data_IF_460722489672
#
_entry.id   IF_460722489672
#
_cell.length_a   1.000
_cell.length_b   1.000
_cell.length_c   1.000
_cell.angle_alpha   90.00
_cell.angle_beta   90.00
_cell.angle_gamma   90.00
#
_symmetry.space_group_name_H-M   'P 1'
#
loop_
_entity.id
_entity.type
_entity.pdbx_description
1 polymer ?
#
# COMPACT_ATOMS: atom_id res chain seq x y z
N UNK A 1 -19.69 -19.77 29.11
CA UNK A 1 -18.80 -18.79 29.13
C UNK A 1 -17.55 -18.48 28.38
N UNK A 2 -17.03 -19.55 27.92
CA UNK A 2 -15.64 -19.40 27.45
C UNK A 2 -16.03 -18.78 25.69
N UNK A 3 -16.99 -19.37 24.90
CA UNK A 3 -17.54 -18.20 23.98
C UNK A 3 -17.59 -17.22 24.14
N UNK A 4 -18.28 -16.42 25.13
CA UNK A 4 -18.56 -15.03 25.34
C UNK A 4 -17.13 -14.51 25.75
N UNK A 5 -16.43 -15.05 26.76
CA UNK A 5 -15.10 -14.37 26.88
C UNK A 5 -13.95 -14.61 25.74
N UNK A 6 -13.86 -15.72 25.09
CA UNK A 6 -13.81 -15.32 23.83
C UNK A 6 -13.63 -14.49 22.55
N UNK A 7 -14.88 -14.01 22.28
CA UNK A 7 -15.51 -12.96 21.16
C UNK A 7 -15.36 -11.74 21.70
N UNK A 8 -15.67 -11.50 23.11
CA UNK A 8 -15.14 -9.89 23.82
C UNK A 8 -13.45 -9.87 23.68
N UNK A 9 -12.72 -10.75 24.08
CA UNK A 9 -11.54 -10.50 23.77
C UNK A 9 -10.67 -10.68 22.61
N UNK A 10 -11.44 -10.98 21.02
CA UNK A 10 -11.14 -10.75 20.20
C UNK A 10 -12.01 -9.61 19.94
N UNK A 11 -12.50 -8.98 19.81
CA UNK A 11 -13.29 -7.57 19.92
C UNK A 11 -12.56 -6.63 20.30
N UNK A 12 -12.03 -7.00 21.31
CA UNK A 12 -10.71 -5.79 21.98
C UNK A 12 -9.60 -5.68 21.51
N UNK A 13 -9.12 -7.19 21.29
CA UNK A 13 -8.03 -6.77 20.50
C UNK A 13 -8.26 -6.33 19.05
N UNK A 14 -9.17 -6.78 18.47
CA UNK A 14 -9.46 -5.98 17.06
C UNK A 14 -9.37 -4.62 17.41
N UNK A 15 -10.31 -3.78 18.43
CA UNK A 15 -10.31 -2.48 18.43
C UNK A 15 -8.59 -1.62 18.58
N UNK A 16 -8.00 -2.62 19.36
CA UNK A 16 -7.12 -1.88 19.43
C UNK A 16 -5.62 -2.03 18.16
N UNK A 17 -6.38 -3.12 17.35
CA UNK A 17 -5.14 -3.68 16.05
C UNK A 17 -5.32 -2.79 14.97
N UNK A 18 -6.64 -3.00 14.63
CA UNK A 18 -7.62 -2.23 13.49
C UNK A 18 -7.41 -1.04 13.31
N UNK A 19 -7.02 0.14 12.37
CA UNK A 19 -7.34 0.82 11.86
C UNK A 19 -8.63 1.46 12.10
N UNK A 20 -8.43 2.97 12.95
CA UNK A 20 -9.42 3.71 13.18
C UNK A 20 -9.86 5.33 12.42
N UNK A 21 -10.49 5.96 13.21
CA UNK A 21 -10.40 7.70 11.96
C UNK A 21 -11.12 7.61 11.26
N UNK A 22 -12.15 6.12 10.63
CA UNK A 22 -12.78 6.73 9.72
C UNK A 22 -14.16 7.46 9.53
N UNK A 23 -14.20 7.87 8.52
CA UNK A 23 -15.85 8.64 9.04
C UNK A 23 -17.13 7.34 8.61
N UNK A 24 -18.06 8.11 9.50
CA UNK A 24 -19.29 7.09 9.76
C UNK A 24 -19.73 6.40 8.26
N UNK A 25 -19.55 7.56 6.72
CA UNK A 25 -20.21 6.71 5.44
C UNK A 25 -19.00 5.55 5.11
N UNK A 26 -17.87 5.07 6.24
CA UNK A 26 -16.76 4.27 5.06
C UNK A 26 -17.07 3.18 5.80
N UNK A 27 -17.31 1.99 5.10
CA UNK A 27 -17.38 0.55 5.69
C UNK A 27 -16.76 0.04 7.20
N UNK A 28 -15.37 0.50 6.64
CA UNK A 28 -14.19 0.47 7.46
C UNK A 28 -14.72 0.84 9.10
N UNK A 29 -15.33 1.93 9.44
CA UNK A 29 -16.07 2.45 10.62
C UNK A 29 -17.15 1.32 11.38
N UNK A 30 -18.13 0.74 10.81
CA UNK A 30 -18.93 -0.44 11.11
C UNK A 30 -18.11 -1.69 11.20
N UNK A 31 -16.72 -2.21 10.70
CA UNK A 31 -16.40 -3.46 10.95
C UNK A 31 -15.28 -3.35 11.74
N UNK A 32 -14.61 -1.96 12.45
CA UNK A 32 -13.43 -1.78 12.99
C UNK A 32 -13.49 -0.97 14.55
N UNK A 33 -14.83 -0.10 14.46
CA UNK A 33 -15.38 0.10 15.33
C UNK A 33 -17.02 -0.58 16.13
N UNK A 34 -17.89 -0.03 15.49
CA UNK A 34 -19.43 -0.23 15.63
C UNK A 34 -19.74 -2.43 15.62
N UNK A 35 -19.15 -2.87 14.96
CA UNK A 35 -19.12 -4.18 14.96
C UNK A 35 -18.47 -5.22 16.47
N UNK A 36 -17.42 -4.61 16.91
CA UNK A 36 -16.55 -5.47 17.80
C UNK A 36 -17.44 -4.55 19.04
N UNK A 37 -17.60 -3.21 19.35
CA UNK A 37 -18.40 -2.96 20.66
C UNK A 37 -19.88 -3.38 20.74
N UNK A 38 -20.66 -3.41 19.50
CA UNK A 38 -21.80 -4.25 19.28
C UNK A 38 -21.23 -5.86 20.20
N UNK A 39 -20.36 -6.49 19.76
CA UNK A 39 -19.98 -7.51 20.34
C UNK A 39 -19.66 -7.63 21.81
N UNK A 40 -19.36 -6.94 22.49
CA UNK A 40 -18.88 -6.20 23.91
C UNK A 40 -20.06 -6.32 24.48
N UNK A 41 -21.08 -5.36 23.90
CA UNK A 41 -22.19 -4.75 24.60
C UNK A 41 -23.29 -6.33 24.99
N UNK A 42 -23.28 -7.16 23.88
CA UNK A 42 -23.50 -8.63 23.86
C UNK A 42 -23.02 -9.32 24.79
N UNK A 43 -21.97 -9.74 24.79
CA UNK A 43 -21.29 -10.15 25.80
C UNK A 43 -21.41 -9.45 27.58
N UNK A 44 -21.46 -8.31 27.34
CA UNK A 44 -21.81 -7.40 29.21
C UNK A 44 -23.33 -7.83 29.18
N UNK A 45 -24.25 -7.91 28.13
CA UNK A 45 -25.68 -7.97 28.23
C UNK A 45 -25.74 -9.91 28.34
N UNK A 46 -24.85 -10.44 28.19
CA UNK A 46 -25.06 -11.72 28.40
C UNK A 46 -24.70 -11.95 30.04
N UNK A 47 -23.58 -11.68 30.81
CA UNK A 47 -23.19 -11.33 31.89
C UNK A 47 -24.60 -10.97 33.22
N UNK A 48 -25.16 -9.75 32.84
CA UNK A 48 -25.87 -8.87 33.13
C UNK A 48 -26.97 -9.87 33.25
N UNK A 49 -27.72 -10.79 32.11
CA UNK A 49 -28.68 -11.37 32.25
C UNK A 49 -28.63 -12.52 33.38
N UNK A 50 -27.09 -13.28 33.18
CA UNK A 50 -26.74 -14.24 34.34
C UNK A 50 -26.82 -13.87 35.64
N UNK A 51 -26.51 -12.49 35.63
CA UNK A 51 -26.45 -12.24 37.18
C UNK A 51 -27.66 -11.80 37.65
N UNK A 52 -28.60 -11.47 37.00
CA UNK A 52 -30.04 -11.38 37.36
C UNK A 52 -31.15 -12.10 37.27
N UNK A 53 -30.36 -13.77 37.05
CA UNK A 53 -30.82 -14.91 37.06
C UNK A 53 -32.37 -15.00 35.23
N UNK A 54 -32.02 -14.15 34.94
CA UNK A 54 -32.46 -14.31 33.97
C UNK A 54 -32.06 -15.52 32.45
N UNK A 55 -31.97 -16.79 32.76
CA UNK A 55 -31.41 -17.33 32.20
C UNK A 55 -31.61 -17.55 30.65
N UNK A 56 -33.19 -17.50 30.10
CA UNK A 56 -33.65 -17.37 28.88
C UNK A 56 -32.94 -15.99 27.85
N UNK A 57 -32.97 -14.83 28.38
CA UNK A 57 -32.02 -13.49 27.90
C UNK A 57 -30.59 -14.36 27.31
N UNK A 58 -30.01 -14.71 28.82
CA UNK A 58 -28.85 -15.01 28.52
C UNK A 58 -28.76 -16.00 27.04
N UNK A 59 -29.57 -16.82 26.84
CA UNK A 59 -29.73 -17.94 26.29
C UNK A 59 -29.67 -17.19 24.68
N UNK A 60 -30.48 -16.30 24.43
CA UNK A 60 -31.03 -15.27 23.36
C UNK A 60 -29.32 -14.63 22.68
N UNK A 61 -29.01 -14.03 23.99
CA UNK A 61 -27.98 -13.19 23.38
C UNK A 61 -27.09 -13.99 23.19
N UNK A 62 -26.57 -15.37 23.69
CA UNK A 62 -25.62 -16.51 23.29
C UNK A 62 -25.34 -16.81 21.91
N UNK A 63 -26.80 -16.82 21.21
CA UNK A 63 -27.25 -17.72 20.66
C UNK A 63 -27.01 -16.35 19.13
N UNK A 64 -26.66 -15.37 19.08
CA UNK A 64 -26.42 -14.19 18.31
C UNK A 64 -25.23 -14.58 17.62
N UNK A 65 -24.28 -15.21 18.12
CA UNK A 65 -23.02 -15.39 17.71
C UNK A 65 -22.36 -16.69 16.78
N UNK A 66 -23.31 -17.98 17.52
CA UNK A 66 -23.16 -18.90 16.19
C UNK A 66 -23.98 -18.43 15.17
N UNK A 67 -25.36 -17.57 14.81
CA UNK A 67 -26.05 -17.17 14.20
C UNK A 67 -25.32 -16.04 13.04
N UNK A 68 -24.55 -15.55 13.70
CA UNK A 68 -23.98 -14.26 12.86
C UNK A 68 -22.42 -14.90 12.25
N UNK A 69 -21.65 -15.87 13.11
CA UNK A 69 -20.72 -16.21 12.14
C UNK A 69 -21.40 -17.09 11.12
N UNK A 70 -22.45 -18.24 11.37
CA UNK A 70 -23.16 -18.36 9.70
C UNK A 70 -23.33 -17.54 9.10
N UNK A 71 -24.05 -16.73 9.16
CA UNK A 71 -24.39 -15.31 8.21
C UNK A 71 -23.06 -14.99 7.14
N UNK A 72 -21.93 -14.48 8.00
CA UNK A 72 -20.66 -14.19 8.12
C UNK A 72 -19.96 -15.46 7.14
N UNK A 73 -19.99 -16.54 7.24
CA UNK A 73 -19.38 -18.09 6.16
C UNK A 73 -20.13 -17.66 5.00
N UNK A 74 -21.27 -17.74 5.14
CA UNK A 74 -22.23 -17.75 3.86
C UNK A 74 -22.41 -16.67 2.89
N UNK A 75 -22.41 -15.44 3.63
CA UNK A 75 -21.83 -14.39 2.53
C UNK A 75 -20.48 -14.23 2.23
N UNK A 76 -19.98 -14.93 3.13
CA UNK A 76 -18.37 -14.74 2.69
C UNK A 76 -17.89 -15.78 1.23
N UNK A 77 -18.86 -16.87 1.71
CA UNK A 77 -18.60 -17.23 0.10
C UNK A 77 -19.15 -17.24 -1.15
N UNK A 78 -20.31 -15.80 -1.03
CA UNK A 78 -20.68 -15.30 -1.87
C UNK A 78 -19.84 -14.19 -2.44
N UNK A 79 -19.10 -13.59 -1.60
CA UNK A 79 -18.25 -11.90 -1.53
C UNK A 79 -17.18 -12.98 -2.29
N UNK A 80 -16.45 -13.73 -1.31
CA UNK A 80 -15.12 -13.80 -1.55
C UNK A 80 -14.75 -15.50 -2.02
N UNK A 81 -15.31 -15.71 -3.15
CA UNK A 81 -15.12 -17.35 -3.61
C UNK A 81 -14.08 -17.98 -3.59
N UNK A 82 -13.01 -17.08 -3.55
CA UNK A 82 -11.48 -17.48 -3.42
C UNK A 82 -11.41 -17.60 -1.98
N UNK A 83 -10.54 -16.70 -1.64
CA UNK A 83 -10.23 -16.51 -0.22
C UNK A 83 -11.26 -17.12 0.84
N UNK A 84 -12.52 -17.18 0.95
CA UNK A 84 -13.37 -17.97 1.76
C UNK A 84 -13.50 -19.26 2.14
N UNK A 85 -12.69 -20.04 0.84
CA UNK A 85 -13.02 -21.32 0.68
C UNK A 85 -11.97 -21.85 2.04
N UNK A 86 -10.66 -21.07 2.17
CA UNK A 86 -10.32 -22.23 3.62
C UNK A 86 -10.62 -21.50 4.75
N UNK A 87 -11.64 -20.33 5.30
CA UNK A 87 -11.62 -19.99 6.26
C UNK A 87 -13.77 -20.40 6.59
N UNK A 88 -14.31 -20.21 5.89
CA UNK A 88 -15.64 -20.07 5.29
C UNK A 88 -15.76 -22.00 6.26
N UNK A 89 -15.72 -22.51 6.12
CA UNK A 89 -15.34 -23.91 6.90
C UNK A 89 -15.33 -24.57 8.19
N UNK A 90 -14.38 -23.35 8.51
CA UNK A 90 -13.97 -23.49 9.86
C UNK A 90 -14.73 -22.74 10.75
N UNK A 91 -15.43 -21.56 10.08
CA UNK A 91 -16.45 -20.42 10.73
C UNK A 91 -18.15 -21.41 10.63
N UNK A 92 -18.01 -22.15 9.74
CA UNK A 92 -19.30 -22.92 9.82
C UNK A 92 -19.26 -24.21 11.14
N UNK A 93 -18.14 -24.57 10.88
CA UNK A 93 -17.99 -26.01 12.11
C UNK A 93 -18.12 -25.12 13.44
N UNK A 94 -17.47 -24.04 13.39
CA UNK A 94 -17.27 -23.09 15.02
C UNK A 94 -18.68 -23.07 15.08
N UNK A 95 -19.70 -22.52 14.19
CA UNK A 95 -21.04 -21.73 14.14
C UNK A 95 -21.93 -23.23 15.21
N UNK A 96 -21.42 -24.29 14.54
CA UNK A 96 -22.52 -25.72 14.78
C UNK A 96 -21.83 -26.17 15.95
N UNK A 97 -20.65 -25.57 15.93
CA UNK A 97 -20.31 -26.43 17.82
C UNK A 97 -20.78 -25.53 19.04
N UNK A 98 -20.56 -23.99 19.01
CA UNK A 98 -21.46 -23.22 19.42
C UNK A 98 -22.83 -23.04 19.75
N UNK A 99 -23.63 -23.94 18.62
CA UNK A 99 -24.99 -23.59 18.64
C UNK A 99 -25.07 -25.31 19.19
N UNK A 100 -24.90 -26.19 19.22
CA UNK A 100 -24.48 -27.48 19.77
C UNK A 100 -24.19 -27.36 21.71
N UNK A 101 -23.54 -26.10 22.00
CA UNK A 101 -23.03 -26.04 23.58
C UNK A 101 -24.50 -25.48 23.88
N UNK A 102 -25.35 -24.96 23.41
CA UNK A 102 -26.43 -24.16 23.81
C UNK A 102 -27.66 -25.31 24.07
N UNK A 103 -27.43 -26.35 23.55
CA UNK A 103 -28.52 -27.71 23.96
C UNK A 103 -28.85 -27.66 25.80
N UNK A 104 -30.12 -27.54 26.67
CA UNK A 104 -31.60 -28.35 25.06
C UNK A 104 -31.87 -26.62 24.21
N UNK A 105 -32.34 -26.24 23.42
CA UNK A 105 -33.04 -25.47 22.67
C UNK A 105 -34.22 -25.12 23.34
N UNK A 106 -34.58 -24.15 23.71
CA UNK A 106 -36.09 -23.82 24.21
C UNK A 106 -37.05 -23.58 23.12
N UNK A 107 -38.10 -23.96 23.35
CA UNK A 107 -39.21 -24.12 22.22
C UNK A 107 -39.65 -23.10 21.19
N UNK A 108 -39.69 -23.39 20.00
CA UNK A 108 -39.91 -22.34 18.92
C UNK A 108 -40.77 -21.32 19.43
N UNK A 109 -40.11 -19.61 19.35
CA UNK A 109 -41.19 -18.74 19.40
C UNK A 109 -40.59 -17.73 18.40
N UNK A 110 -41.60 -17.23 17.74
CA UNK A 110 -41.46 -15.91 17.18
C UNK A 110 -40.63 -14.79 17.19
N UNK A 111 -40.67 -14.57 18.48
CA UNK A 111 -39.25 -13.37 19.11
C UNK A 111 -38.15 -14.22 18.54
N UNK A 112 -37.88 -15.64 18.67
CA UNK A 112 -36.24 -16.18 18.34
C UNK A 112 -36.23 -16.16 17.21
N UNK A 113 -37.15 -16.83 16.03
CA UNK A 113 -36.80 -16.71 14.97
C UNK A 113 -36.27 -15.29 14.33
N UNK A 114 -37.05 -13.59 14.51
CA UNK A 114 -36.77 -12.59 14.40
C UNK A 114 -35.29 -11.88 14.99
N UNK A 115 -35.05 -12.60 16.25
CA UNK A 115 -33.72 -12.74 16.71
C UNK A 115 -32.57 -13.63 15.95
N UNK A 116 -32.84 -14.36 15.44
CA UNK A 116 -31.72 -15.04 14.78
C UNK A 116 -31.95 -15.21 13.64
N UNK A 117 -32.98 -14.42 12.53
CA UNK A 117 -32.86 -14.15 11.21
C UNK A 117 -31.80 -12.54 11.31
N UNK A 118 -32.71 -11.68 11.99
CA UNK A 118 -31.24 -10.50 12.42
C UNK A 118 -29.92 -10.66 12.81
N UNK A 119 -29.25 -11.84 13.54
CA UNK A 119 -28.23 -12.23 14.45
C UNK A 119 -27.48 -12.98 12.58
N UNK A 120 -28.14 -13.87 11.67
CA UNK A 120 -28.07 -14.02 10.78
C UNK A 120 -27.52 -12.74 9.51
N UNK A 121 -28.31 -11.88 9.23
CA UNK A 121 -28.12 -10.52 8.83
C UNK A 121 -27.06 -9.54 8.93
N UNK A 122 -27.06 -9.52 10.27
CA UNK A 122 -25.90 -8.78 10.90
C UNK A 122 -24.80 -9.26 10.64
N UNK A 123 -24.50 -10.62 10.74
CA UNK A 123 -23.16 -11.54 10.30
C UNK A 123 -23.20 -11.45 8.70
N UNK A 124 -23.81 -11.81 7.98
CA UNK A 124 -23.98 -11.70 6.60
C UNK A 124 -23.29 -10.24 6.13
N UNK A 125 -23.73 -9.09 6.59
CA UNK A 125 -23.43 -7.74 6.37
C UNK A 125 -21.71 -7.53 6.65
N UNK A 126 -20.92 -8.16 7.26
CA UNK A 126 -19.86 -8.34 7.43
C UNK A 126 -18.72 -8.13 6.54
N UNK A 127 -18.73 -9.57 5.79
CA UNK A 127 -18.14 -9.59 4.33
C UNK A 127 -17.85 -8.71 3.31
N UNK A 128 -19.65 -8.21 2.68
CA UNK A 128 -19.35 -7.27 1.87
C UNK A 128 -18.96 -5.68 2.21
N UNK A 129 -18.97 -5.41 3.54
CA UNK A 129 -17.84 -4.18 4.49
C UNK A 129 -16.52 -4.38 4.28
N UNK A 130 -15.84 -5.75 4.48
CA UNK A 130 -14.59 -6.04 4.51
C UNK A 130 -14.46 -5.80 3.11
N UNK A 131 -14.95 -6.13 2.08
CA UNK A 131 -14.22 -6.28 0.54
C UNK A 131 -13.55 -4.74 -0.09
N UNK A 132 -12.66 -4.23 -0.74
CA UNK A 132 -12.15 -3.59 -1.65
C UNK A 132 -12.94 -2.86 -2.44
N UNK A 133 -12.73 -1.56 -2.72
CA UNK A 133 -14.02 -0.74 -3.49
C UNK A 133 -13.77 -1.03 -5.05
N UNK A 134 -13.67 -0.04 -5.64
CA UNK A 134 -13.56 0.05 -6.88
C UNK A 134 -12.49 0.50 -7.44
N UNK A 135 -11.38 0.42 -8.19
CA UNK A 135 -10.02 0.94 -8.03
C UNK A 135 -10.26 2.06 -8.78
N UNK A 136 -9.71 3.43 -7.93
CA UNK A 136 -9.67 4.47 -8.17
C UNK A 136 -8.07 5.31 -9.14
N UNK A 137 -7.09 4.62 -9.07
CA UNK A 137 -5.99 4.61 -9.91
C UNK A 137 -6.52 5.18 -11.53
N UNK A 138 -5.73 6.29 -12.05
CA UNK A 138 -6.07 6.87 -13.61
C UNK A 138 -5.62 6.34 -14.58
N UNK A 139 -5.14 5.53 -15.12
CA UNK A 139 -4.50 5.01 -16.18
C UNK A 139 -4.67 5.97 -17.28
N UNK A 140 -3.24 5.82 -17.75
CA UNK A 140 -2.99 7.03 -18.88
C UNK A 140 -3.11 6.29 -20.52
N UNK A 141 -4.38 6.48 -21.31
CA UNK A 141 -4.49 6.02 -22.53
C UNK A 141 -3.33 5.99 -23.14
N UNK A 142 -2.48 5.56 -23.40
CA UNK A 142 -1.67 5.69 -24.07
C UNK A 142 -0.99 4.05 -24.56
N UNK A 143 -0.46 3.83 -26.42
CA UNK A 143 -0.31 2.55 -26.82
C UNK A 143 1.47 2.25 -26.29
N UNK A 144 1.43 1.22 -25.35
CA UNK A 144 3.02 0.25 -24.85
C UNK A 144 3.32 0.37 -26.70
N UNK A 145 4.69 0.98 -26.85
CA UNK A 145 5.58 0.04 -27.89
C UNK A 145 5.99 -1.46 -27.85
N UNK A 146 5.36 -2.10 -28.79
CA UNK A 146 5.19 -3.56 -29.18
C UNK A 146 7.18 -3.89 -29.03
N UNK A 147 7.61 -4.84 -28.24
CA UNK A 147 9.09 -5.66 -28.68
C UNK A 147 9.45 -5.51 -30.01
N UNK A 148 10.26 -5.23 -30.26
CA UNK A 148 10.54 -6.07 -31.75
C UNK A 148 10.69 -7.17 -31.91
N UNK A 149 10.34 -7.47 -33.41
CA UNK A 149 9.80 -8.84 -33.93
C UNK A 149 10.88 -9.54 -33.38
N UNK A 150 11.68 -9.38 -33.97
CA UNK A 150 13.54 -10.02 -34.05
C UNK A 150 14.49 -10.11 -32.79
N UNK A 151 13.53 -10.09 -31.86
CA UNK A 151 14.94 -9.64 -30.48
C UNK A 151 14.22 -10.92 -30.00
N UNK A 152 15.46 -11.77 -29.75
CA UNK A 152 15.88 -13.21 -29.20
C UNK A 152 16.28 -12.80 -27.86
N UNK A 153 16.51 -12.50 -26.97
CA UNK A 153 17.08 -12.17 -25.57
C UNK A 153 17.38 -13.69 -25.13
N UNK A 154 18.81 -14.59 -25.78
CA UNK A 154 19.12 -15.72 -25.47
C UNK A 154 19.77 -15.98 -24.31
N UNK A 155 20.45 -14.91 -23.84
CA UNK A 155 21.28 -14.66 -23.00
C UNK A 155 20.73 -14.07 -21.22
N UNK A 156 21.15 -14.58 -20.15
CA UNK A 156 21.08 -14.05 -18.77
C UNK A 156 21.71 -12.34 -18.65
N UNK A 157 21.71 -11.42 -19.70
CA UNK A 157 22.17 -10.24 -19.84
C UNK A 157 21.77 -9.78 -17.74
N UNK A 158 22.79 -9.75 -17.04
CA UNK A 158 22.24 -9.42 -15.50
C UNK A 158 22.45 -8.05 -15.53
N UNK A 159 23.16 -6.79 -16.58
CA UNK A 159 22.95 -5.61 -16.55
C UNK A 159 23.36 -5.32 -17.46
N UNK A 160 23.53 -3.82 -17.79
CA UNK A 160 23.93 -2.94 -19.24
C UNK A 160 24.64 -1.64 -18.12
N UNK A 161 25.46 -1.48 -18.31
CA UNK A 161 26.64 0.09 -18.07
C UNK A 161 26.51 1.15 -19.45
N UNK A 162 25.77 1.75 -19.04
CA UNK A 162 25.70 2.82 -19.86
C UNK A 162 26.42 3.92 -19.63
N UNK A 163 27.57 4.34 -18.46
CA UNK A 163 27.76 5.10 -18.58
C UNK A 163 29.14 5.03 -16.72
N UNK A 164 30.12 5.64 -16.60
CA UNK A 164 30.64 5.16 -15.52
C UNK A 164 30.34 5.18 -14.69
N UNK A 165 29.12 6.14 -13.93
CA UNK A 165 28.38 5.78 -12.37
C UNK A 165 26.80 5.55 -12.91
N UNK A 166 26.62 4.82 -13.90
CA UNK A 166 25.14 4.78 -14.43
C UNK A 166 25.04 3.69 -14.94
N UNK A 167 24.12 2.23 -14.29
CA UNK A 167 23.86 1.04 -15.32
C UNK A 167 22.22 0.45 -15.08
N UNK A 168 22.14 -0.60 -15.56
CA UNK A 168 20.75 -0.83 -15.93
C UNK A 168 20.83 -2.23 -15.65
N UNK A 169 20.50 -2.80 -14.37
CA UNK A 169 19.89 -4.23 -13.86
C UNK A 169 18.70 -4.84 -15.09
N UNK A 170 19.07 -5.32 -16.16
CA UNK A 170 18.25 -5.32 -17.40
C UNK A 170 17.50 -7.06 -16.48
N UNK A 171 17.72 -7.55 -15.56
CA UNK A 171 16.40 -8.77 -15.41
C UNK A 171 15.33 -7.72 -14.34
N UNK A 172 15.64 -6.66 -13.53
CA UNK A 172 14.67 -6.33 -13.04
C UNK A 172 13.85 -4.84 -13.49
N UNK A 173 14.44 -4.28 -14.48
CA UNK A 173 14.54 -2.97 -14.74
C UNK A 173 14.48 -2.11 -14.02
N UNK A 174 16.06 -2.45 -12.79
CA UNK A 174 16.50 -1.16 -11.56
C UNK A 174 17.44 -0.49 -12.73
N UNK A 175 17.82 0.43 -12.25
CA UNK A 175 18.26 1.52 -12.57
C UNK A 175 19.36 2.33 -11.34
N UNK A 176 20.86 2.09 -11.23
CA UNK A 176 21.74 2.18 -10.44
C UNK A 176 22.49 3.39 -11.19
N UNK A 177 22.49 3.91 -10.53
CA UNK A 177 23.45 5.79 -10.02
C UNK A 177 24.39 6.16 -9.12
N UNK A 178 25.27 6.57 -9.64
CA UNK A 178 26.33 7.12 -8.95
C UNK A 178 26.21 8.58 -8.49
N UNK A 179 26.16 8.84 -7.37
CA UNK A 179 25.87 10.46 -7.57
C UNK A 179 26.72 11.09 -5.96
N UNK A 180 28.05 11.51 -6.55
CA UNK A 180 29.02 11.94 -5.36
C UNK A 180 29.67 10.09 -4.11
N UNK A 181 29.14 10.30 -3.03
CA UNK A 181 29.03 9.17 -2.15
C UNK A 181 28.53 8.48 -2.33
N UNK A 182 27.05 8.41 -2.97
CA UNK A 182 25.78 8.23 -2.75
C UNK A 182 25.51 7.62 -3.95
N UNK A 183 25.18 5.59 -3.87
CA UNK A 183 24.38 5.55 -4.63
C UNK A 183 22.97 5.24 -4.49
N UNK A 184 21.99 6.25 -5.91
CA UNK A 184 20.66 5.82 -5.78
C UNK A 184 20.15 4.42 -6.83
N UNK A 185 19.46 3.44 -6.13
CA UNK A 185 19.03 3.00 -7.39
C UNK A 185 17.30 2.92 -7.44
N UNK A 186 16.77 2.85 -8.50
CA UNK A 186 15.85 3.50 -8.79
C UNK A 186 15.16 1.99 -9.63
N UNK A 187 13.73 1.80 -9.42
CA UNK A 187 13.07 0.62 -9.76
C UNK A 187 11.79 0.94 -10.19
N UNK A 188 11.08 1.70 -11.18
CA UNK A 188 10.59 2.88 -11.75
C UNK A 188 9.07 1.95 -12.29
N UNK A 189 9.28 0.96 -12.80
CA UNK A 189 7.87 -0.29 -12.65
C UNK A 189 7.40 -0.38 -11.94
N UNK A 190 5.99 -0.28 -12.04
CA UNK A 190 4.59 -0.91 -10.98
C UNK A 190 4.54 -2.84 -11.50
N UNK A 191 4.95 -2.44 -9.99
CA UNK A 191 5.19 -4.01 -9.05
C UNK A 191 4.22 -4.57 -8.08
N UNK A 192 3.79 -5.51 -8.10
CA UNK A 192 2.42 -5.85 -7.36
C UNK A 192 3.61 -7.18 -6.48
N UNK A 193 3.61 -7.00 -4.93
CA UNK A 193 3.99 -8.01 -3.75
C UNK A 193 3.18 -8.90 -3.65
N UNK A 194 2.14 -8.34 -3.31
CA UNK A 194 0.93 -9.17 -2.76
C UNK A 194 -0.53 -8.89 -2.68
N UNK A 195 -1.17 -9.76 -3.51
CA UNK A 195 -2.62 -9.90 -4.27
C UNK A 195 -3.63 -10.25 -3.29
N UNK A 196 -4.54 -10.01 -4.52
CA UNK A 196 -6.24 -10.37 -3.74
C UNK A 196 -7.34 -10.61 -5.20
N UNK A 197 -7.38 -11.91 -5.43
CA UNK A 197 -7.81 -12.33 -6.65
C UNK A 197 -9.57 -11.92 -7.01
N UNK A 198 -9.99 -11.45 -5.70
CA UNK A 198 -11.85 -11.44 -4.65
C UNK A 198 -11.64 -10.48 -4.23
N UNK A 199 -10.71 -9.74 -4.10
CA UNK A 199 -10.81 -7.80 -3.40
C UNK A 199 -10.74 -8.28 -1.93
N UNK A 200 -10.60 -9.45 -1.29
CA UNK A 200 -10.56 -10.28 0.35
C UNK A 200 -8.98 -9.18 0.66
N UNK A 201 -8.69 -9.70 1.88
CA UNK A 201 -7.26 -9.63 2.17
C UNK A 201 -6.40 -10.73 1.75
N UNK A 202 -5.35 -10.36 1.36
CA UNK A 202 -3.99 -11.12 0.90
C UNK A 202 -3.71 -11.92 1.61
N UNK A 203 -3.47 -12.00 2.39
CA UNK A 203 -2.91 -13.13 3.76
C UNK A 203 -4.35 -14.75 3.53
N UNK A 204 -5.55 -14.12 2.94
CA UNK A 204 -6.18 -15.64 2.76
C UNK A 204 -6.23 -15.76 1.57
N UNK A 205 -5.72 -14.96 0.77
CA UNK A 205 -5.34 -15.28 -0.66
C UNK A 205 -4.27 -16.55 -1.09
N UNK A 206 -4.83 -17.41 -1.89
CA UNK A 206 -3.65 -18.86 -1.92
C UNK A 206 -2.43 -18.34 -2.59
N UNK A 207 -1.33 -18.75 -1.97
CA UNK A 207 -0.06 -18.21 -2.59
C UNK A 207 0.10 -18.50 -3.70
N UNK A 208 -0.13 -18.97 -4.53
CA UNK A 208 -0.36 -18.95 -6.07
C UNK A 208 -0.44 -18.06 -6.64
N UNK A 209 -1.40 -17.12 -6.35
CA UNK A 209 -2.15 -16.18 -6.97
C UNK A 209 -1.62 -15.02 -5.64
N UNK A 210 -1.34 -15.12 -5.17
CA UNK A 210 -1.00 -13.75 -4.23
C UNK A 210 0.27 -12.98 -4.70
N UNK A 211 1.06 -13.75 -4.85
CA UNK A 211 2.11 -13.10 -6.03
C UNK A 211 1.71 -13.05 -7.67
N UNK A 212 2.40 -11.61 -7.83
CA UNK A 212 2.05 -11.28 -9.46
C UNK A 212 3.10 -12.36 -10.16
N UNK A 213 3.11 -12.33 -11.75
CA UNK A 213 3.85 -12.83 -12.33
C UNK A 213 5.43 -12.43 -12.05
N UNK A 214 6.26 -13.20 -11.99
CA UNK A 214 7.77 -13.05 -12.50
C UNK A 214 8.27 -12.09 -13.09
N UNK A 215 8.78 -10.90 -13.52
CA UNK A 215 8.93 -10.39 -14.19
C UNK A 215 10.69 -10.76 -14.82
N UNK A 216 10.27 -10.99 -16.30
CA UNK A 216 11.61 -11.77 -17.34
C UNK A 216 11.35 -10.33 -18.68
N UNK A 217 12.65 -10.22 -18.48
CA UNK A 217 12.86 -9.21 -20.11
C UNK A 217 12.92 -9.96 -20.98
N UNK A 218 11.91 -9.94 -22.13
CA UNK A 218 11.61 -10.24 -23.51
C UNK A 218 12.55 -9.49 -24.89
N UNK A 219 13.03 -8.21 -24.45
CA UNK A 219 13.65 -7.53 -25.53
C UNK A 219 14.27 -7.10 -24.84
N UNK A 220 15.69 -6.66 -25.66
CA UNK A 220 16.29 -5.54 -25.31
C UNK A 220 16.86 -4.48 -26.35
N UNK A 221 16.95 -3.60 -26.23
CA UNK A 221 17.38 -2.10 -28.08
C UNK A 221 18.21 -1.67 -26.99
N UNK A 222 19.54 -1.05 -27.70
CA UNK A 222 20.25 -0.13 -27.64
C UNK A 222 20.70 0.41 -28.57
N UNK A 223 20.14 1.73 -28.65
CA UNK A 223 20.24 2.91 -30.06
C UNK A 223 21.42 3.08 -30.05
N UNK A 224 22.10 3.57 -28.85
CA UNK A 224 23.45 4.53 -28.63
C UNK A 224 24.05 3.88 -27.73
N UNK A 225 25.19 4.10 -27.30
CA UNK A 225 25.78 4.02 -26.03
C UNK A 225 25.63 4.30 -24.66
N UNK A 226 24.34 5.33 -24.59
CA UNK A 226 23.60 6.10 -23.42
C UNK A 226 22.65 5.51 -23.46
N UNK A 227 21.85 4.83 -24.73
CA UNK A 227 20.30 4.64 -24.84
C UNK A 227 19.92 3.47 -24.70
N UNK A 228 19.15 2.82 -23.66
CA UNK A 228 18.36 1.90 -24.00
C UNK A 228 17.00 1.36 -23.72
N UNK A 229 16.61 0.52 -24.08
CA UNK A 229 14.85 0.13 -24.04
C UNK A 229 14.93 -0.99 -23.73
N UNK A 230 14.70 -1.52 -22.88
CA UNK A 230 13.82 -3.01 -22.37
C UNK A 230 12.27 -3.35 -22.11
N UNK A 231 12.09 -4.34 -22.58
CA UNK A 231 10.69 -4.78 -22.61
C UNK A 231 10.34 -6.18 -21.76
N UNK A 232 9.69 -6.21 -20.66
CA UNK A 232 9.17 -6.92 -20.23
C UNK A 232 8.10 -7.93 -19.95
N UNK A 233 8.20 -9.34 -19.66
CA UNK A 233 6.85 -9.65 -19.32
C UNK A 233 6.58 -10.16 -18.36
N UNK A 234 5.66 -9.06 -17.82
CA UNK A 234 4.91 -10.06 -16.07
C UNK A 234 3.34 -9.67 -16.33
N UNK A 235 2.53 -8.89 -15.70
CA UNK A 235 1.18 -9.29 -15.89
C UNK A 235 0.67 -8.73 -17.29
N UNK A 236 0.95 -8.06 -18.17
CA UNK A 236 0.93 -7.87 -19.44
C UNK A 236 2.57 -7.79 -20.46
N UNK A 237 2.57 -6.76 -20.41
CA UNK A 237 4.01 -6.11 -20.81
C UNK A 237 4.25 -4.77 -20.12
N UNK A 238 5.45 -4.77 -19.93
CA UNK A 238 6.10 -3.42 -19.19
C UNK A 238 7.40 -2.80 -20.16
N UNK A 239 7.67 -1.93 -19.69
CA UNK A 239 9.13 -1.16 -21.15
C UNK A 239 9.85 -0.38 -19.95
N UNK A 240 11.08 -0.63 -20.15
CA UNK A 240 11.92 0.99 -19.32
C UNK A 240 12.56 1.35 -20.77
N UNK A 241 12.42 2.37 -20.59
CA UNK A 241 13.27 3.71 -21.75
C UNK A 241 14.56 4.24 -20.67
N UNK A 242 15.89 3.98 -20.47
CA UNK A 242 16.97 5.06 -20.10
C UNK A 242 17.44 6.21 -21.29
N UNK A 243 17.41 7.03 -21.05
CA UNK A 243 18.22 7.97 -21.99
C UNK A 243 19.21 8.90 -20.99
N UNK A 244 20.37 8.51 -21.04
CA UNK A 244 21.62 9.16 -20.55
C UNK A 244 22.23 9.95 -21.68
N UNK A 245 21.73 10.58 -22.78
CA UNK A 245 22.45 11.64 -23.48
C UNK A 245 23.32 12.79 -23.49
N UNK A 246 22.31 13.06 -22.34
CA UNK A 246 22.31 14.59 -21.51
C UNK A 246 23.33 13.92 -20.46
N UNK A 247 24.45 15.39 -20.12
CA UNK A 247 25.60 14.96 -18.99
C UNK A 247 24.93 15.14 -17.73
N UNK A 248 23.86 16.17 -17.64
CA UNK A 248 23.49 17.07 -16.47
C UNK A 248 21.93 16.50 -16.38
N UNK A 249 21.50 15.42 -17.16
CA UNK A 249 20.19 14.68 -16.75
C UNK A 249 20.37 13.22 -16.93
N UNK A 250 19.26 11.87 -16.65
CA UNK A 250 19.00 11.09 -17.29
C UNK A 250 17.53 10.51 -16.76
N UNK A 251 16.77 11.28 -18.22
CA UNK A 251 15.20 10.51 -18.30
C UNK A 251 15.41 8.73 -18.56
N UNK A 252 14.09 8.58 -17.40
CA UNK A 252 13.57 7.08 -17.59
C UNK A 252 12.09 7.15 -17.83
N UNK A 253 11.61 6.54 -18.69
CA UNK A 253 9.98 6.26 -19.11
C UNK A 253 10.01 5.07 -18.99
N UNK A 254 9.46 4.74 -18.04
CA UNK A 254 8.32 3.51 -17.36
C UNK A 254 7.08 3.30 -17.88
N UNK A 255 6.84 1.78 -18.21
CA UNK A 255 5.33 1.95 -18.75
C UNK A 255 5.06 0.40 -18.23
N UNK A 256 3.76 0.38 -17.72
CA UNK A 256 3.23 -1.07 -17.26
C UNK A 256 1.54 -1.21 -18.02
N UNK A 257 1.74 -2.18 -18.14
CA UNK A 257 -0.19 -2.21 -18.84
C UNK A 257 -0.29 -3.61 -18.03
N UNK A 258 -1.88 -3.27 -17.44
CA UNK A 258 -2.58 -4.10 -16.39
C UNK A 258 -3.79 -4.81 -17.71
N UNK A 259 -4.01 -5.34 -17.84
CA UNK A 259 -4.79 -5.86 -19.05
C UNK A 259 -6.66 -5.96 -17.78
N UNK A 260 -6.28 -6.15 -16.71
CA UNK A 260 -7.12 -5.86 -15.81
C UNK A 260 -6.78 -5.31 -14.59
N UNK A 261 -7.98 -5.09 -13.57
CA UNK A 261 -7.51 -4.48 -12.36
C UNK A 261 -7.11 -5.16 -11.31
N UNK A 262 -6.03 -4.93 -10.41
CA UNK A 262 -5.19 -5.66 -9.55
C UNK A 262 -5.25 -4.89 -8.39
N UNK A 263 -6.14 -6.28 -7.53
CA UNK A 263 -6.18 -5.60 -6.34
C UNK A 263 -5.03 -5.98 -5.77
N UNK A 264 -3.97 -5.65 -4.37
CA UNK A 264 -2.97 -5.60 -3.55
C UNK A 264 -2.98 -4.79 -2.05
N UNK A 265 -2.24 -5.52 -1.91
CA UNK A 265 -1.84 -4.59 -0.06
C UNK A 265 -0.81 -4.29 -0.65
N UNK A 266 0.57 -4.90 -0.57
CA UNK A 266 1.64 -4.08 -1.13
C UNK A 266 1.89 -4.24 -2.91
N UNK A 267 2.19 -2.77 -3.18
CA UNK A 267 2.59 -2.86 -4.52
C UNK A 267 3.67 -1.26 -3.97
N UNK A 268 4.35 -0.97 -5.70
CA UNK A 268 5.43 -0.03 -5.73
C UNK A 268 5.41 0.39 -7.21
N UNK A 269 4.79 1.95 -7.77
CA UNK A 269 5.16 2.30 -9.14
C UNK A 269 6.09 2.45 -9.06
N UNK A 270 6.87 3.18 -8.28
CA UNK A 270 8.65 3.42 -8.14
C UNK A 270 9.26 3.31 -6.52
N UNK A 271 10.09 2.22 -6.59
CA UNK A 271 10.65 2.05 -5.41
C UNK A 271 12.72 2.79 -6.09
N UNK A 272 12.90 3.58 -4.52
CA UNK A 272 14.02 4.64 -4.72
C UNK A 272 15.00 3.82 -3.56
N UNK A 273 16.37 3.03 -3.75
CA UNK A 273 17.23 2.98 -2.81
C UNK A 273 18.51 4.11 -2.57
N UNK A 274 18.40 4.31 -1.68
CA UNK A 274 19.73 5.04 -1.52
C UNK A 274 20.89 4.75 -0.64
N UNK A 275 22.05 4.41 -0.50
CA UNK A 275 23.11 4.04 0.25
C UNK A 275 24.47 5.38 0.29
N UNK A 276 25.29 5.15 1.23
CA UNK A 276 26.55 5.92 1.27
C UNK A 276 25.98 7.45 1.89
N UNK A 277 25.27 7.64 2.15
CA UNK A 277 24.49 9.11 2.84
C UNK A 277 25.03 8.91 4.70
N UNK A 278 25.41 10.13 5.36
CA UNK A 278 25.84 10.20 6.37
C UNK A 278 24.48 10.77 6.89
N UNK A 279 23.37 11.28 6.78
CA UNK A 279 22.07 11.77 7.42
C UNK A 279 21.43 11.92 6.25
N UNK A 280 20.29 11.04 5.57
CA UNK A 280 19.50 11.24 4.57
C UNK A 280 18.29 12.65 4.85
N UNK A 281 17.99 13.46 4.19
CA UNK A 281 16.94 14.51 4.38
C UNK A 281 16.29 14.47 3.10
N UNK A 282 14.97 14.77 3.46
CA UNK A 282 14.00 14.76 2.15
C UNK A 282 13.34 16.03 1.93
N UNK A 283 13.04 16.83 0.78
CA UNK A 283 12.18 17.60 0.33
C UNK A 283 11.62 17.53 -0.84
N UNK A 284 10.22 18.08 -0.65
CA UNK A 284 9.15 17.99 -2.30
C UNK A 284 8.78 19.41 -3.00
N UNK A 285 8.40 19.17 -4.45
CA UNK A 285 8.31 20.81 -4.94
C UNK A 285 7.16 21.29 -4.47
N UNK A 286 6.63 21.11 -4.06
CA UNK A 286 5.15 21.62 -3.01
C UNK A 286 5.63 22.99 -1.59
N UNK A 287 6.92 22.38 -1.18
CA UNK A 287 7.46 22.04 0.18
C UNK A 287 8.35 22.32 -0.15
N UNK A 288 9.31 23.33 -0.59
CA UNK A 288 10.83 22.84 -0.59
C UNK A 288 11.94 23.57 0.28
N UNK A 289 11.43 24.53 1.19
CA UNK A 289 11.71 24.82 2.30
C UNK A 289 11.88 24.12 3.48
N UNK A 290 10.86 22.95 3.38
CA UNK A 290 10.53 21.88 4.40
C UNK A 290 11.97 20.26 4.08
N UNK A 291 12.58 20.76 4.93
CA UNK A 291 13.59 19.39 4.68
C UNK A 291 13.50 18.20 5.63
N UNK A 292 12.79 17.32 5.42
CA UNK A 292 12.32 16.11 6.45
C UNK A 292 13.60 15.20 7.00
N UNK A 293 13.49 15.05 7.59
CA UNK A 293 14.82 13.80 8.04
C UNK A 293 14.11 12.31 7.85
N UNK A 294 15.04 11.43 6.93
CA UNK A 294 14.29 10.70 6.57
C UNK A 294 14.71 9.44 8.31
N UNK A 295 13.56 8.78 9.03
CA UNK A 295 13.92 8.30 9.86
C UNK A 295 13.58 6.66 9.57
N UNK A 296 14.44 6.24 10.66
CA UNK A 296 13.98 4.44 10.90
C UNK A 296 12.07 4.58 11.56
N UNK A 297 11.18 3.61 11.07
CA UNK A 297 9.86 3.27 11.23
C UNK A 297 10.05 1.72 12.10
N UNK A 298 9.62 1.75 13.41
CA UNK A 298 9.16 0.13 13.66
C UNK A 298 8.19 -0.56 13.00
N UNK A 299 8.12 -1.67 12.34
CA UNK A 299 6.84 -1.66 12.37
C UNK A 299 6.66 -3.36 13.01
N UNK A 300 5.14 -3.51 13.88
CA UNK A 300 4.16 -2.21 13.47
C UNK A 300 3.86 -1.67 14.60
N UNK A 301 4.82 -1.92 15.39
CA UNK A 301 4.55 -0.85 16.71
C UNK A 301 6.11 0.09 17.07
N UNK A 302 6.15 0.95 17.29
CA UNK A 302 7.17 2.13 18.09
C UNK A 302 7.29 3.43 17.46
N UNK A 303 8.78 3.47 16.49
CA UNK A 303 9.21 4.67 16.16
C UNK A 303 7.70 4.98 14.57
N UNK A 304 7.49 5.96 14.54
CA UNK A 304 6.62 6.53 13.79
C UNK A 304 6.85 7.02 12.35
N UNK A 305 6.38 6.31 11.27
CA UNK A 305 6.41 6.35 9.51
C UNK A 305 6.04 7.39 9.32
N UNK A 306 7.02 8.12 8.52
CA UNK A 306 6.57 9.66 7.74
C UNK A 306 6.47 9.01 5.90
N UNK A 307 5.34 9.86 5.65
CA UNK A 307 5.19 9.98 4.26
C UNK A 307 4.74 10.96 4.05
N UNK A 308 4.41 10.87 2.54
CA UNK A 308 4.06 12.03 1.69
C UNK A 308 2.33 11.46 1.19
N UNK A 309 1.82 12.03 0.83
CA UNK A 309 0.08 11.68 -0.09
C UNK A 309 -0.17 12.94 -0.47
N UNK A 310 -0.93 13.03 -1.70
CA UNK A 310 -1.58 13.48 -2.79
C UNK A 310 -2.91 13.50 -2.01
N UNK A 311 -3.51 14.62 -1.71
CA UNK A 311 -4.86 15.09 -1.53
C UNK A 311 -5.91 15.57 -2.29
N UNK A 312 -6.34 15.04 -2.96
CA UNK A 312 -7.00 15.14 -3.97
C UNK A 312 -8.35 16.13 -3.75
N UNK A 313 -8.75 16.14 -2.33
CA UNK A 313 -10.07 17.19 -2.10
C UNK A 313 -9.70 18.61 -1.67
N UNK A 314 -8.31 18.63 -1.37
CA UNK A 314 -7.63 19.91 -1.35
C UNK A 314 -6.75 20.24 -2.46
N UNK A 315 -6.43 19.47 -3.33
CA UNK A 315 -5.40 19.91 -4.24
C UNK A 315 -3.88 20.15 -3.26
N UNK A 316 -3.47 19.16 -2.56
CA UNK A 316 -1.70 19.89 -1.62
C UNK A 316 -0.93 18.41 -2.05
N UNK A 317 -0.14 18.70 -1.69
CA UNK A 317 1.07 17.28 -1.05
C UNK A 317 1.15 17.57 0.55
N UNK A 318 1.03 16.65 0.87
CA UNK A 318 0.66 16.62 2.54
C UNK A 318 2.30 16.11 2.69
N UNK A 319 2.66 16.36 3.98
CA UNK A 319 3.84 15.04 4.96
C UNK A 319 3.30 15.23 6.14
N UNK A 320 3.36 13.97 6.46
CA UNK A 320 2.96 13.61 7.66
C UNK A 320 3.80 12.87 8.48
N UNK A 321 3.51 12.95 10.00
CA UNK A 321 4.67 11.90 10.70
C UNK A 321 3.07 11.05 11.43
N UNK A 322 3.00 9.54 11.63
CA UNK A 322 2.00 8.72 11.72
C UNK A 322 2.82 9.16 13.73
N UNK A 323 1.49 9.30 14.74
CA UNK A 323 1.50 9.00 16.03
C UNK A 323 2.40 7.60 16.51
N UNK A 324 2.38 6.66 15.71
CA UNK A 324 3.46 5.46 16.04
C UNK A 324 3.42 4.59 14.62
N UNK A 325 4.69 3.95 14.44
CA UNK A 325 4.81 2.85 13.56
C UNK A 325 4.08 3.38 12.63
N UNK A 326 2.50 2.74 11.92
CA UNK A 326 2.05 2.55 10.65
C UNK A 326 0.50 3.19 11.12
N UNK A 327 0.47 3.90 12.49
CA UNK A 327 -0.78 4.10 13.46
C UNK A 327 -1.09 6.01 13.17
N UNK A 328 -1.93 6.07 12.65
CA UNK A 328 -3.27 7.43 12.58
C UNK A 328 -3.22 7.53 14.24
N UNK A 329 -3.76 8.82 14.81
CA UNK A 329 -3.64 9.98 14.15
C UNK A 329 -2.50 10.75 13.55
N UNK A 330 -2.42 11.48 12.59
CA UNK A 330 -1.32 12.12 11.36
C UNK A 330 -1.02 13.27 11.63
N UNK A 331 0.28 13.49 11.95
CA UNK A 331 0.58 15.01 12.22
C UNK A 331 1.04 15.83 10.99
N UNK A 332 0.53 16.69 10.42
CA UNK A 332 1.79 17.67 9.11
C UNK A 332 2.84 17.90 9.92
N UNK A 333 3.65 17.90 8.86
CA UNK A 333 5.19 18.25 8.91
C UNK A 333 5.52 19.22 7.97
N UNK A 334 4.54 19.34 6.78
CA UNK A 334 4.85 19.77 5.65
C UNK A 334 3.28 19.69 4.64
N UNK A 335 3.02 21.05 4.20
CA UNK A 335 2.02 20.79 2.74
C UNK A 335 2.17 22.01 2.18
N UNK A 336 1.51 21.61 0.56
CA UNK A 336 1.95 22.72 -0.26
C UNK A 336 1.22 22.35 -1.55
N UNK A 337 0.78 23.38 -2.19
CA UNK A 337 -0.39 22.95 -3.83
C UNK A 337 0.65 22.04 -4.31
N UNK A 338 -0.92 21.32 -4.81
CA UNK A 338 -0.44 20.05 -6.21
C UNK A 338 -1.19 19.61 -6.38
N UNK A 339 -1.58 19.77 -8.01
CA UNK A 339 -2.96 19.30 -8.33
C UNK A 339 -2.54 17.92 -9.11
N UNK A 340 -3.45 17.57 -9.43
CA UNK A 340 -3.57 16.36 -10.30
C UNK A 340 -2.87 16.67 -11.84
N UNK A 341 -1.63 15.96 -11.93
CA UNK A 341 -0.89 16.06 -13.33
C UNK A 341 0.06 17.15 -13.13
N UNK A 342 0.19 17.72 -12.09
CA UNK A 342 1.47 18.40 -11.60
C UNK A 342 2.61 17.69 -11.41
N UNK A 343 3.83 17.86 -11.94
CA UNK A 343 5.22 17.04 -12.11
C UNK A 343 5.35 17.47 -9.82
N UNK A 344 6.07 16.29 -9.59
CA UNK A 344 6.27 16.02 -7.91
C UNK A 344 8.02 16.00 -8.22
N UNK A 345 8.76 17.05 -7.70
CA UNK A 345 10.10 16.68 -7.83
C UNK A 345 10.69 16.15 -6.15
N UNK A 346 11.37 15.46 -5.96
CA UNK A 346 12.08 14.72 -4.60
C UNK A 346 13.38 15.02 -4.38
N UNK A 347 13.64 16.21 -4.12
CA UNK A 347 15.08 16.72 -3.63
C UNK A 347 15.96 15.74 -2.41
N UNK A 348 16.94 14.89 -2.50
CA UNK A 348 17.46 14.60 -1.58
C UNK A 348 18.65 15.13 -1.24
N UNK A 349 18.97 15.44 0.10
CA UNK A 349 20.18 16.16 0.49
C UNK A 349 20.76 15.10 1.64
N UNK A 350 21.74 15.22 1.81
CA UNK A 350 22.83 14.05 2.54
C UNK A 350 23.96 15.40 3.68
N UNK A 351 23.48 15.01 4.67
CA UNK A 351 23.38 16.59 5.81
C UNK A 351 22.25 17.70 5.12
N UNK A 352 22.77 19.10 4.77
CA UNK A 352 22.69 20.17 4.19
C UNK A 352 22.45 20.45 2.53
N UNK A 353 23.82 19.38 2.01
CA UNK A 353 23.78 19.43 0.53
C UNK A 353 23.23 18.34 0.05
N UNK A 354 22.60 19.79 -0.94
CA UNK A 354 21.58 18.63 -2.12
C UNK A 354 22.63 17.80 -3.18
N UNK A 355 22.05 16.41 -2.97
CA UNK A 355 22.72 15.12 -3.55
C UNK A 355 22.64 15.41 -4.95
N UNK A 356 20.97 15.22 -5.25
CA UNK A 356 19.92 14.87 -6.53
C UNK A 356 19.01 15.46 -5.76
N UNK A 357 18.03 15.85 -7.70
CA UNK A 357 16.46 15.65 -7.65
C UNK A 357 16.01 14.94 -8.44
N UNK A 358 14.77 14.00 -8.21
CA UNK A 358 14.03 13.19 -8.78
C UNK A 358 12.90 13.71 -9.22
N UNK A 359 12.30 14.30 -10.31
CA UNK A 359 11.07 14.50 -10.55
C UNK A 359 10.42 13.85 -11.61
N UNK A 360 9.37 13.09 -10.50
CA UNK A 360 7.68 12.00 -11.23
C UNK A 360 6.91 13.10 -12.29
N UNK A 361 6.72 12.85 -13.53
CA UNK A 361 5.94 13.57 -14.07
C UNK A 361 4.67 13.48 -14.29
N UNK A 362 4.00 11.88 -13.50
CA UNK A 362 2.94 11.59 -14.17
C UNK A 362 2.10 10.73 -12.81
N UNK A 363 3.28 11.29 -11.43
CA UNK A 363 2.51 10.49 -10.13
C UNK A 363 1.34 10.94 -10.06
N UNK A 364 0.89 12.39 -9.97
CA UNK A 364 -0.14 12.81 -9.54
C UNK A 364 -1.59 12.41 -9.94
N UNK A 365 -0.98 12.64 -11.44
CA UNK A 365 -2.09 12.24 -12.43
C UNK A 365 -2.98 10.61 -12.32
N UNK A 366 -1.78 10.03 -12.22
CA UNK A 366 -2.52 8.68 -11.96
C UNK A 366 -2.80 7.95 -10.04
N UNK A 367 -2.05 8.83 -9.79
CA UNK A 367 -2.48 8.32 -7.67
C UNK A 367 -4.46 8.49 -7.60
N UNK A 368 -4.45 7.21 -6.69
CA UNK A 368 -5.56 7.15 -6.01
C UNK A 368 -6.28 8.36 -5.25
N UNK A 369 -7.22 8.14 -4.75
CA UNK A 369 -7.85 9.54 -3.92
C UNK A 369 -8.86 8.45 -3.31
N UNK A 370 -8.87 7.21 -3.19
CA UNK A 370 -9.79 6.45 -2.56
C UNK A 370 -8.86 6.36 -0.90
N UNK A 371 -9.82 6.94 -0.44
CA UNK A 371 -9.32 6.64 1.57
C UNK A 371 -8.61 4.89 2.11
N UNK A 372 -7.42 5.07 2.12
CA UNK A 372 -6.52 4.25 2.55
C UNK A 372 -7.62 3.18 3.77
N UNK A 373 -7.64 1.82 3.28
CA UNK A 373 -8.68 0.92 4.24
C UNK A 373 -7.42 0.46 5.94
N UNK A 374 -6.78 1.11 5.34
CA UNK A 374 -5.64 0.56 6.71
C UNK A 374 -4.87 2.23 7.14
N UNK A 375 -4.89 3.11 6.84
CA UNK A 375 -4.53 4.31 6.94
C UNK A 375 -5.70 4.95 8.20
N UNK A 376 -7.14 4.84 7.84
CA UNK A 376 -8.06 5.95 8.17
C UNK A 376 -7.35 7.39 8.19
N UNK A 377 -8.33 7.90 9.12
CA UNK A 377 -7.95 9.27 9.64
C UNK A 377 -8.13 10.42 8.21
N UNK A 378 -8.63 9.87 7.07
CA UNK A 378 -8.75 10.76 5.62
C UNK A 378 -7.63 10.39 4.95
N UNK A 379 -6.79 9.95 4.89
CA UNK A 379 -5.54 9.49 4.31
C UNK A 379 -6.00 8.76 3.45
N UNK A 380 -5.49 8.73 1.73
CA UNK A 380 -5.79 8.00 0.83
C UNK A 380 -4.70 6.63 0.47
N UNK A 381 -5.17 5.91 -0.72
CA UNK A 381 -4.23 4.89 -0.87
C UNK A 381 -3.01 5.46 -1.27
N UNK A 382 -2.75 6.67 -2.31
CA UNK A 382 -1.74 7.19 -2.59
C UNK A 382 -0.79 7.11 -1.38
N UNK A 383 0.69 7.39 -1.73
CA UNK A 383 1.46 7.40 -0.73
C UNK A 383 2.72 7.34 -1.58
N UNK A 384 4.11 8.35 -0.71
CA UNK A 384 5.26 8.03 -0.60
C UNK A 384 6.15 8.00 0.75
N UNK A 385 6.16 6.69 1.41
CA UNK A 385 6.72 6.11 2.53
C UNK A 385 8.38 6.08 2.29
N UNK A 386 8.73 7.01 3.07
CA UNK A 386 10.06 6.68 3.48
C UNK A 386 11.26 6.32 4.88
N UNK A 387 12.27 5.53 4.73
CA UNK A 387 12.28 5.51 5.82
C UNK A 387 13.75 4.93 5.77
N UNK A 388 14.35 4.39 7.11
CA UNK A 388 16.19 4.04 7.49
C UNK A 388 15.89 2.40 7.12
N UNK A 389 16.75 1.62 6.67
CA UNK A 389 16.46 0.30 6.91
C UNK A 389 16.96 -0.38 8.58
N UNK A 390 17.81 0.91 9.42
CA UNK A 390 17.77 0.63 10.87
C UNK A 390 17.77 1.81 11.35
N UNK A 391 18.14 2.06 12.41
CA UNK A 391 18.20 3.30 13.64
C UNK A 391 19.14 3.94 13.33
N UNK A 392 20.06 3.75 12.30
CA UNK A 392 21.60 4.80 11.94
C UNK A 392 20.99 5.48 11.09
N UNK A 393 21.76 6.77 11.05
CA UNK A 393 21.24 7.89 10.41
C UNK A 393 21.98 7.66 8.95
N UNK A 394 23.20 6.52 8.78
CA UNK A 394 23.70 5.87 8.03
C UNK A 394 23.49 4.51 7.25
N UNK A 395 21.93 4.40 7.98
CA UNK A 395 22.25 3.16 6.96
C UNK A 395 21.36 3.52 5.89
N UNK A 396 20.99 2.16 4.67
CA UNK A 396 20.49 2.24 3.52
C UNK A 396 18.93 2.91 4.02
N UNK A 397 18.78 3.95 3.04
CA UNK A 397 17.23 4.63 3.00
C UNK A 397 16.32 3.51 1.47
N UNK A 398 15.17 3.89 1.67
CA UNK A 398 14.26 3.27 1.16
C UNK A 398 12.83 4.59 0.85
N UNK A 399 12.73 4.47 -0.45
CA UNK A 399 11.33 5.73 -0.60
C UNK A 399 10.88 4.35 -1.33
N UNK A 400 9.42 4.34 -1.23
CA UNK A 400 8.11 3.66 -1.94
C UNK A 400 7.40 4.51 -2.10
N UNK A 401 7.30 4.80 -3.48
CA UNK A 401 6.18 5.25 -4.39
C UNK A 401 5.35 4.86 -4.80
N UNK A 402 3.84 4.99 -4.22
CA UNK A 402 2.42 4.16 -4.70
C UNK A 402 1.33 5.13 -5.67
N UNK A 403 0.31 4.49 -6.28
CA UNK A 403 -0.43 5.05 -6.55
C UNK A 403 -1.92 4.46 -5.72
N UNK A 404 -2.05 3.44 -5.43
CA UNK A 404 -2.65 3.06 -4.44
C UNK A 404 -2.08 1.65 -3.98
N UNK A 405 -1.86 1.90 -2.01
CA UNK A 405 -1.15 0.78 -1.58
C UNK A 405 -1.92 0.94 -0.54
N UNK A 406 -1.37 0.01 0.33
CA UNK A 406 -1.88 -0.31 1.86
C UNK A 406 -0.95 -0.24 3.40
N UNK A 407 0.12 -0.14 2.60
CA UNK A 407 1.71 0.09 3.36
C UNK A 407 1.87 1.02 4.22
N UNK A 408 1.24 2.18 3.81
CA UNK A 408 0.64 3.49 5.09
C UNK A 408 -0.72 2.62 5.95
N UNK A 409 -0.39 1.80 6.91
CA UNK A 409 -1.04 1.55 7.41
C UNK A 409 -0.91 0.06 7.83
N UNK A 410 -2.09 -0.79 9.03
CA UNK A 410 -1.71 -2.02 9.27
C UNK A 410 -3.06 -2.38 8.55
N UNK A 411 -2.60 -4.10 8.30
CA UNK A 411 -3.33 -5.52 8.02
C UNK A 411 -2.67 -6.17 6.74
N UNK A 412 -4.18 -6.38 5.88
CA UNK A 412 -3.06 -7.28 4.97
C UNK A 412 -4.34 -6.98 3.99
N UNK A 413 -5.34 -6.03 4.10
CA UNK A 413 -6.70 -5.62 3.53
C UNK A 413 -6.11 -4.72 1.93
N UNK A 414 -6.57 -4.28 1.00
CA UNK A 414 -6.02 -4.39 -0.57
C UNK A 414 -6.98 -3.22 -1.03
N UNK A 415 -6.61 -2.38 -2.13
CA UNK A 415 -6.78 -1.41 -3.12
C UNK A 415 -6.67 -1.89 -4.11
N UNK A 416 -7.14 -0.84 -5.12
CA UNK A 416 -7.39 -1.62 -6.45
C UNK A 416 -6.79 -0.47 -7.41
N UNK A 417 -5.65 -1.23 -8.11
CA UNK A 417 -5.09 -0.37 -9.50
C UNK A 417 -5.99 -0.91 -10.74
N UNK A 418 -6.93 0.64 -11.34
CA UNK A 418 -7.87 0.18 -12.57
C UNK A 418 -7.03 -0.26 -13.58
N UNK A 419 -7.57 -1.08 -14.68
CA UNK A 419 -6.83 -1.78 -15.93
C UNK A 419 -6.25 -0.64 -16.96
N UNK A 420 -5.23 -0.50 -17.51
CA UNK A 420 -5.00 0.19 -18.75
C UNK A 420 -3.84 0.22 -18.29
N UNK A 421 -2.70 1.33 -19.68
CA UNK A 421 -1.31 1.97 -18.60
C UNK A 421 -1.34 2.75 -17.64
N UNK A 422 0.36 2.30 -17.06
CA UNK A 422 0.77 3.19 -16.25
C UNK A 422 1.68 3.44 -16.82
N UNK A 423 2.24 4.95 -16.92
CA UNK A 423 3.85 5.82 -17.21
C UNK A 423 3.99 6.45 -16.18
N UNK A 424 5.62 6.17 -16.02
CA UNK A 424 6.47 6.53 -15.28
C UNK A 424 7.36 7.34 -15.94
N UNK A 425 7.32 8.60 -15.92
CA UNK A 425 8.19 9.62 -16.54
C UNK A 425 9.36 10.27 -15.52
N UNK A 426 11.04 10.26 -15.32
CA UNK A 426 11.27 10.44 -14.73
C UNK A 426 12.78 11.00 -15.11
N UNK A 427 12.73 12.57 -14.57
CA UNK A 427 14.42 13.18 -14.64
C UNK A 427 14.86 13.09 -13.14
N UNK A 428 16.29 12.46 -13.73
CA UNK A 428 17.55 12.56 -12.48
C UNK A 428 18.39 13.19 -12.74
N UNK A 429 18.31 14.40 -11.31
CA UNK A 429 19.59 15.37 -11.83
C UNK A 429 20.67 15.64 -10.65
N UNK A 430 21.60 15.46 -10.78
CA UNK A 430 22.86 15.44 -10.10
C UNK A 430 22.73 17.17 -9.51
N UNK A 431 22.76 17.60 -8.40
CA UNK A 431 22.99 18.43 -7.72
C UNK A 431 24.58 19.01 -7.03
N UNK A 432 25.44 18.13 -6.82
CA UNK A 432 26.68 18.27 -6.28
C UNK A 432 27.34 19.23 -7.70
N UNK A 433 27.53 20.40 -7.12
CA UNK A 433 28.55 21.26 -8.00
C UNK A 433 27.90 22.84 -8.43
N UNK A 434 27.23 22.97 -8.01
CA UNK A 434 26.80 24.55 -7.95
C UNK A 434 27.30 25.68 -7.37
N UNK A 435 27.53 25.16 -5.65
CA UNK A 435 28.18 25.85 -4.50
C UNK A 435 29.67 25.49 -4.19
N UNK A 436 30.38 24.89 -5.30
CA UNK A 436 31.88 25.15 -5.40
C UNK A 436 32.23 25.49 -6.70
N UNK A 437 31.44 26.35 -7.02
CA UNK A 437 32.50 27.42 -8.45
C UNK A 437 32.50 28.83 -7.98
N UNK A 438 31.83 29.19 -6.16
CA UNK A 438 32.28 30.53 -6.36
C UNK A 438 33.89 31.12 -6.74
N UNK A 439 33.61 31.79 -7.57
CA UNK A 439 34.67 33.14 -7.99
C UNK A 439 35.64 32.47 -7.82
N UNK A 440 36.84 32.17 -7.92
CA UNK A 440 38.16 32.11 -8.29
C UNK A 440 38.08 33.47 -8.75
N UNK A 441 38.75 34.35 -7.55
CA UNK A 441 39.12 35.63 -7.80
C UNK A 441 40.36 35.66 -8.30
N UNK A 442 40.91 36.33 -9.95
CA UNK A 442 41.70 36.30 -10.43
C UNK A 442 42.51 37.64 -9.49
N UNK A 443 43.24 36.59 -9.11
CA UNK A 443 44.22 37.97 -8.54
C UNK A 443 45.58 37.85 -9.71
N UNK A 444 45.42 38.47 -10.12
CA UNK A 444 47.13 38.93 -11.02
C UNK A 444 46.89 40.35 -10.99
N UNK A 445 47.70 41.25 -11.18
CA UNK A 445 49.46 40.52 -11.48
C UNK A 445 50.11 40.43 -10.32
#
# INVERSE_FOLDING_TARGET
>A
MSIVTAHAFAAAVWMIFMPGGFAIGHPRFWTNRVGPMLVLLIAIGVLLARVMKRPQLAQHLVLIFPLAWLGAAISGIIVFPISARLIAPLAVAGALVMAWSLRPFPPRSLKRIAMAILALAIGAIFPPLERAGNPRTTPIEIELPSPPADSIVTDYIQGVQLRSNLGVHTSSGQVVWGVGRAQVQVAPLLTFISRSPDRSWTILSPRDQRRGPERRIVALERAERETLRAWYADDDVSMLAVDATARERIELDAMSRLPQAVFSHLNSYCEIAIVGHRKLRISFSPCDDAKVDVKYSDYPIGAPIRFAYFDAATNRLRIVEATNAEKGPFHDLASGPLTRGDPLTITLFDNESALCSITLRDWSAQASDEISPTAGWGVPANSIAFSLADRSDRSPAAILISLADTGVGRGYDTVGHAAGAYRNRMTLTPLLGREGLGEGRSSSP
#
